data_IF_789018212367
#
_entry.id   IF_789018212367
#
_cell.length_a   1.000
_cell.length_b   1.000
_cell.length_c   1.000
_cell.angle_alpha   90.00
_cell.angle_beta   90.00
_cell.angle_gamma   90.00
#
_symmetry.space_group_name_H-M   'P 1'
#
loop_
_entity.id
_entity.type
_entity.pdbx_description
1 polymer ?
#
# COMPACT_ATOMS: atom_id res chain seq x y z
N UNK A 1 -4.73 -39.69 7.42
CA UNK A 1 -4.44 -39.14 6.44
C UNK A 1 -4.70 -37.92 6.90
N UNK A 2 -3.88 -36.58 7.17
CA UNK A 2 -4.69 -35.76 7.86
C UNK A 2 -3.49 -34.34 7.90
N UNK A 3 -2.31 -34.71 7.43
CA UNK A 3 -1.10 -34.18 8.09
C UNK A 3 -0.88 -32.84 6.77
N UNK A 4 -0.70 -33.42 4.85
CA UNK A 4 -0.34 -33.03 4.06
C UNK A 4 -0.82 -31.81 3.40
N UNK A 5 -2.01 -31.04 4.28
CA UNK A 5 -2.50 -29.89 3.55
C UNK A 5 -2.07 -28.69 3.81
N UNK A 6 -1.72 -28.96 5.25
CA UNK A 6 -0.83 -27.95 5.85
C UNK A 6 0.34 -27.04 5.29
N UNK A 7 0.91 -27.51 5.06
CA UNK A 7 2.96 -26.90 4.46
C UNK A 7 2.75 -27.06 2.78
N UNK A 8 1.64 -26.88 2.03
CA UNK A 8 1.28 -26.04 0.76
C UNK A 8 0.72 -24.93 1.07
N UNK A 9 0.31 -24.39 2.49
CA UNK A 9 0.10 -23.29 2.91
C UNK A 9 0.51 -21.95 3.05
N UNK A 10 1.44 -22.49 3.95
CA UNK A 10 2.33 -21.42 4.64
C UNK A 10 3.61 -21.55 3.58
N UNK A 11 3.70 -21.63 2.44
CA UNK A 11 5.30 -21.61 1.42
C UNK A 11 4.90 -20.01 1.01
N UNK A 12 3.92 -19.28 0.91
CA UNK A 12 3.69 -18.42 0.38
C UNK A 12 4.26 -17.14 1.68
N UNK A 13 4.25 -17.75 2.52
CA UNK A 13 4.85 -16.71 3.84
C UNK A 13 5.92 -16.28 3.73
N UNK A 14 6.43 -14.92 3.55
CA UNK A 14 7.50 -14.30 3.32
C UNK A 14 8.71 -14.88 4.66
N UNK A 15 9.25 -16.12 4.29
CA UNK A 15 10.18 -16.23 5.71
C UNK A 15 11.56 -16.43 5.11
N UNK A 16 12.41 -16.05 6.17
CA UNK A 16 14.14 -16.41 5.53
C UNK A 16 14.16 -17.61 6.55
N UNK A 17 15.08 -18.54 5.29
CA UNK A 17 16.14 -19.27 6.03
C UNK A 17 17.09 -19.28 6.80
N UNK A 18 17.34 -19.76 7.84
CA UNK A 18 17.85 -19.53 8.95
C UNK A 18 18.90 -21.08 9.15
N UNK A 19 20.31 -20.42 8.05
CA UNK A 19 21.30 -22.20 8.48
C UNK A 19 21.46 -21.68 10.28
N UNK A 20 21.14 -22.91 11.31
CA UNK A 20 21.64 -22.79 12.50
C UNK A 20 23.39 -23.28 12.10
N UNK A 21 24.40 -22.68 13.09
CA UNK A 21 25.72 -23.49 13.12
C UNK A 21 26.44 -22.96 14.77
N UNK A 22 26.19 -22.16 15.22
CA UNK A 22 26.26 -21.94 16.40
C UNK A 22 25.60 -21.30 17.71
N UNK A 23 26.16 -21.67 19.02
CA UNK A 23 25.49 -21.24 20.03
C UNK A 23 25.53 -19.22 20.02
N UNK A 24 25.81 -18.47 19.77
CA UNK A 24 25.83 -16.73 19.41
C UNK A 24 24.99 -16.58 18.12
N UNK A 25 23.65 -16.67 18.53
CA UNK A 25 22.65 -16.68 17.20
C UNK A 25 22.65 -14.80 16.44
N UNK A 26 23.40 -14.98 15.51
CA UNK A 26 23.27 -13.49 14.61
C UNK A 26 21.90 -13.87 13.39
N UNK A 27 20.91 -13.23 14.27
CA UNK A 27 19.67 -12.84 13.03
C UNK A 27 20.03 -11.81 12.46
N UNK A 28 18.72 -11.38 12.05
CA UNK A 28 18.71 -10.10 11.45
C UNK A 28 19.51 -8.97 12.12
N UNK A 29 19.89 -8.39 11.96
CA UNK A 29 21.30 -7.46 12.91
C UNK A 29 19.98 -5.99 13.00
N UNK A 30 19.73 -6.12 11.91
CA UNK A 30 19.03 -4.58 11.88
C UNK A 30 17.61 -4.99 11.15
N UNK A 31 16.42 -4.28 11.41
CA UNK A 31 15.29 -4.12 10.32
C UNK A 31 15.40 -3.80 9.37
N UNK A 32 15.92 -3.17 8.42
CA UNK A 32 16.81 -3.25 7.02
C UNK A 32 17.35 -4.17 6.90
N UNK A 33 18.07 -4.58 7.33
CA UNK A 33 18.96 -6.36 6.94
C UNK A 33 17.61 -6.91 6.84
N UNK A 34 16.34 -7.17 7.76
CA UNK A 34 15.71 -7.93 7.50
C UNK A 34 13.97 -7.92 6.51
N UNK A 35 13.96 -6.78 6.25
CA UNK A 35 13.65 -6.33 5.04
C UNK A 35 14.56 -6.48 3.31
N UNK A 36 15.75 -6.92 3.31
CA UNK A 36 16.71 -7.50 2.46
C UNK A 36 16.07 -8.40 2.33
N UNK A 37 16.33 -9.37 3.43
CA UNK A 37 16.36 -10.87 3.44
C UNK A 37 15.25 -10.97 3.26
N UNK A 38 13.89 -10.74 3.70
CA UNK A 38 12.37 -11.24 2.79
C UNK A 38 12.14 -10.72 1.91
N UNK A 39 13.27 -10.10 1.41
CA UNK A 39 13.02 -9.02 0.03
C UNK A 39 11.72 -8.72 -0.52
N UNK A 40 11.32 -7.69 0.30
CA UNK A 40 10.11 -7.39 0.59
C UNK A 40 9.55 -6.14 -0.36
N UNK A 41 10.71 -5.05 -1.02
CA UNK A 41 10.64 -4.68 -2.20
C UNK A 41 9.68 -5.54 -3.19
N UNK A 42 10.74 -6.39 -4.04
CA UNK A 42 10.50 -7.33 -5.18
C UNK A 42 9.13 -8.00 -4.75
N UNK A 43 8.53 -8.82 -3.35
CA UNK A 43 7.77 -9.45 -2.90
C UNK A 43 6.28 -8.32 -3.09
N UNK A 44 6.60 -7.28 -3.38
CA UNK A 44 5.01 -6.38 -3.69
C UNK A 44 4.21 -7.08 -5.14
N UNK A 45 5.63 -7.56 -6.16
CA UNK A 45 5.00 -7.44 -7.54
C UNK A 45 3.74 -8.97 -6.91
N UNK A 46 4.06 -10.16 -5.89
CA UNK A 46 3.15 -11.07 -5.48
C UNK A 46 1.74 -10.61 -4.89
N UNK A 47 1.07 -10.94 -6.09
CA UNK A 47 -0.45 -10.69 -5.00
C UNK A 47 -0.79 -11.29 -3.98
N UNK A 48 0.05 -12.23 -3.15
CA UNK A 48 -0.38 -13.06 -2.15
C UNK A 48 0.02 -12.50 -1.45
N UNK A 49 1.24 -11.75 -1.19
CA UNK A 49 1.93 -11.23 -0.70
C UNK A 49 2.22 -9.70 -0.21
N UNK A 50 1.51 -8.72 -0.85
CA UNK A 50 0.92 -7.90 -1.34
C UNK A 50 0.04 -7.14 0.10
N UNK A 51 -0.67 -8.02 1.01
CA UNK A 51 -1.49 -7.47 1.34
C UNK A 51 -0.54 -7.85 3.24
N UNK A 52 -0.09 -8.62 3.20
CA UNK A 52 1.43 -9.31 4.02
C UNK A 52 2.12 -7.93 4.18
N UNK A 53 3.00 -7.17 3.14
CA UNK A 53 3.91 -6.25 2.63
C UNK A 53 3.23 -5.02 3.62
N UNK A 54 2.17 -4.59 2.55
CA UNK A 54 1.57 -3.37 2.89
C UNK A 54 0.72 -3.26 4.26
N UNK A 55 0.40 -4.96 5.06
CA UNK A 55 0.60 -4.35 6.10
C UNK A 55 1.37 -4.14 7.46
N UNK A 56 2.75 -4.68 7.11
CA UNK A 56 3.81 -4.56 7.24
C UNK A 56 4.21 -3.08 7.46
N UNK A 57 4.29 -2.77 6.09
CA UNK A 57 4.44 -1.29 6.06
C UNK A 57 3.65 -0.12 6.68
N UNK A 58 2.41 -0.65 6.80
CA UNK A 58 1.40 0.49 7.65
C UNK A 58 1.73 0.39 8.90
N UNK A 59 1.89 -0.71 9.63
CA UNK A 59 2.44 -0.94 10.93
C UNK A 59 3.63 0.17 10.93
N UNK A 60 4.75 -0.37 10.68
CA UNK A 60 6.18 0.78 10.48
C UNK A 60 5.56 1.98 10.45
N UNK A 61 4.91 2.03 9.53
CA UNK A 61 4.56 3.92 9.08
C UNK A 61 4.21 4.35 10.42
N UNK A 62 3.03 3.89 10.62
CA UNK A 62 2.40 4.54 11.68
C UNK A 62 2.31 4.74 13.13
N UNK A 63 3.51 3.38 14.18
CA UNK A 63 4.46 3.58 14.93
C UNK A 63 5.59 3.46 15.21
N UNK A 64 6.38 3.27 14.06
CA UNK A 64 8.07 3.34 14.11
C UNK A 64 8.89 4.06 13.28
N UNK A 65 8.65 4.34 12.51
CA UNK A 65 9.40 5.63 11.64
C UNK A 65 10.61 6.57 12.51
N UNK A 66 9.62 7.50 13.40
CA UNK A 66 10.40 8.34 14.00
C UNK A 66 12.04 7.45 15.23
N UNK A 67 11.87 6.22 15.48
CA UNK A 67 12.42 5.06 15.88
C UNK A 67 13.34 4.21 14.97
N UNK A 68 13.35 4.22 13.48
CA UNK A 68 13.89 3.92 12.79
C UNK A 68 15.06 4.07 12.17
N UNK A 69 16.46 3.63 11.94
CA UNK A 69 17.38 4.11 12.06
C UNK A 69 17.32 4.74 10.58
N UNK A 70 18.29 5.35 10.16
CA UNK A 70 18.59 6.13 9.02
C UNK A 70 18.22 5.33 7.93
N UNK A 71 19.01 4.01 7.66
CA UNK A 71 18.98 3.22 6.55
C UNK A 71 17.74 2.18 6.90
N UNK A 72 16.88 2.21 7.81
CA UNK A 72 15.85 1.83 8.18
C UNK A 72 14.86 2.69 7.15
N UNK A 73 14.51 3.89 7.63
CA UNK A 73 13.71 4.59 6.44
C UNK A 73 14.02 4.71 5.03
N UNK A 74 14.95 4.71 4.40
CA UNK A 74 15.63 4.61 3.31
C UNK A 74 15.10 3.02 2.98
N UNK A 75 15.14 2.06 3.39
CA UNK A 75 15.09 0.35 2.54
C UNK A 75 13.31 0.55 2.65
N UNK A 76 12.63 1.37 3.77
CA UNK A 76 11.45 1.29 3.75
C UNK A 76 10.59 2.27 2.90
N UNK A 77 11.08 3.94 2.32
CA UNK A 77 10.90 3.97 1.66
C UNK A 77 10.94 3.63 -0.08
N UNK A 78 12.22 2.55 -0.18
CA UNK A 78 12.18 2.07 -1.39
C UNK A 78 11.27 0.45 -1.79
N UNK A 79 10.39 -0.11 -0.27
CA UNK A 79 9.57 -0.93 -0.54
C UNK A 79 8.18 -0.15 -0.61
N UNK A 80 8.66 1.34 -0.70
CA UNK A 80 7.13 2.20 -0.66
C UNK A 80 6.71 2.60 -1.93
N UNK A 81 7.92 2.98 -2.57
CA UNK A 81 8.39 3.46 -3.96
C UNK A 81 7.86 2.02 -4.93
N UNK A 82 8.21 0.70 -4.42
CA UNK A 82 7.97 -0.54 -5.13
C UNK A 82 6.48 -0.56 -4.81
N UNK A 83 5.33 -0.43 -4.21
CA UNK A 83 4.29 -0.73 -3.56
C UNK A 83 3.29 0.62 -4.84
N UNK A 84 4.18 1.92 -4.69
CA UNK A 84 3.38 3.01 -5.69
C UNK A 84 3.54 2.56 -6.71
N UNK A 85 4.92 2.00 -7.13
CA UNK A 85 4.97 1.55 -9.03
C UNK A 85 4.50 0.65 -8.96
N UNK A 86 4.13 -0.38 -8.64
CA UNK A 86 3.69 -1.80 -9.00
C UNK A 86 1.89 -1.70 -8.92
N UNK A 87 1.42 -0.71 -7.80
CA UNK A 87 0.18 0.01 -7.98
C UNK A 87 -0.79 0.69 -9.00
N UNK A 88 -0.10 1.62 -9.21
CA UNK A 88 0.33 2.55 -10.49
C UNK A 88 0.01 1.86 -12.18
N UNK A 89 0.91 0.70 -11.98
CA UNK A 89 1.25 0.24 -13.17
C UNK A 89 0.09 -0.52 -13.91
N UNK A 90 -0.43 -1.68 -12.60
CA UNK A 90 -1.39 -2.53 -12.77
C UNK A 90 -3.29 -1.87 -12.17
N UNK A 91 -3.24 -0.73 -11.92
CA UNK A 91 -4.33 0.05 -11.41
C UNK A 91 -4.82 -0.75 -10.06
N UNK A 92 -4.18 -1.52 -9.23
CA UNK A 92 -4.74 -1.88 -7.79
C UNK A 92 -4.15 -1.54 -6.69
N UNK A 93 -5.05 -1.38 -5.68
CA UNK A 93 -4.57 -1.10 -4.69
C UNK A 93 -4.23 0.22 -4.09
N UNK A 94 -4.74 1.20 -5.19
CA UNK A 94 -3.98 2.65 -5.61
C UNK A 94 -4.13 3.36 -4.18
N UNK A 95 -5.47 3.28 -3.95
CA UNK A 95 -6.06 3.78 -2.10
C UNK A 95 -5.21 3.46 -0.78
N UNK A 96 -4.48 2.22 -0.59
CA UNK A 96 -4.19 1.59 0.13
C UNK A 96 -2.62 2.59 -0.10
N UNK A 97 -1.93 2.72 -1.45
CA UNK A 97 -0.43 3.06 -1.86
C UNK A 97 -0.31 4.17 -1.80
N UNK A 98 -1.45 4.89 -1.72
CA UNK A 98 -1.57 6.61 -1.49
C UNK A 98 -1.52 6.67 -0.10
N UNK A 99 -2.68 6.10 0.68
CA UNK A 99 -2.82 6.26 2.14
C UNK A 99 -1.02 6.08 2.79
N UNK A 100 -0.50 4.74 2.66
CA UNK A 100 1.06 4.57 2.80
C UNK A 100 1.99 5.62 3.02
N UNK A 101 2.04 6.22 1.70
CA UNK A 101 2.70 7.29 1.39
C UNK A 101 2.33 8.55 2.26
N UNK A 102 0.84 9.18 2.41
CA UNK A 102 0.69 9.95 3.30
C UNK A 102 1.05 9.64 4.76
N UNK A 103 0.38 8.91 5.75
CA UNK A 103 1.45 8.11 6.76
C UNK A 103 2.43 8.22 7.15
N UNK A 104 3.23 7.56 5.62
CA UNK A 104 4.93 8.33 5.94
C UNK A 104 5.32 9.63 5.68
N UNK A 105 4.58 10.35 5.27
CA UNK A 105 5.24 11.61 5.35
C UNK A 105 4.65 12.66 6.47
N UNK A 106 3.22 11.96 6.76
CA UNK A 106 2.91 13.05 8.17
C UNK A 106 3.56 12.24 9.25
N UNK A 107 4.25 11.21 9.63
CA UNK A 107 5.59 10.36 10.70
C UNK A 107 6.82 10.99 10.56
N UNK A 108 6.98 11.84 8.97
CA UNK A 108 8.35 12.33 9.18
C UNK A 108 8.28 13.96 9.41
N UNK A 109 7.24 14.75 9.49
CA UNK A 109 7.12 15.75 10.33
C UNK A 109 6.93 15.87 11.51
N UNK A 110 7.24 14.59 12.66
CA UNK A 110 7.52 14.66 13.78
C UNK A 110 9.36 14.71 13.92
N UNK A 111 9.45 14.60 15.35
CA UNK A 111 10.89 14.67 15.83
C UNK A 111 11.58 13.38 15.17
N UNK A 112 12.13 13.03 13.71
CA UNK A 112 13.16 12.35 13.63
C UNK A 112 14.29 12.22 13.76
N UNK A 113 15.32 11.25 14.59
CA UNK A 113 16.37 11.69 14.75
C UNK A 113 17.00 11.15 13.05
N UNK A 114 18.11 12.36 12.68
CA UNK A 114 19.46 12.68 11.71
C UNK A 114 19.05 13.99 11.61
N UNK A 115 19.94 14.10 10.15
CA UNK A 115 20.10 15.29 9.80
C UNK A 115 18.44 16.02 8.93
N UNK A 116 18.19 17.30 9.26
CA UNK A 116 16.99 18.11 8.74
C UNK A 116 17.31 17.55 6.93
N UNK A 117 18.13 17.44 6.54
CA UNK A 117 18.25 17.50 4.97
C UNK A 117 18.41 16.15 4.73
N UNK A 118 18.37 15.01 5.75
CA UNK A 118 17.78 13.57 5.00
C UNK A 118 16.07 13.32 4.86
N UNK A 119 15.91 14.48 6.32
CA UNK A 119 14.47 14.33 6.26
C UNK A 119 13.62 14.82 5.35
N UNK A 120 13.72 16.13 4.93
CA UNK A 120 13.59 17.16 3.46
C UNK A 120 13.66 15.84 2.14
N UNK A 121 14.62 15.73 1.99
CA UNK A 121 14.92 14.51 0.54
C UNK A 121 13.83 12.81 0.85
N UNK A 122 13.59 12.86 2.20
CA UNK A 122 12.57 11.57 2.27
C UNK A 122 11.07 12.65 2.26
N UNK A 123 10.62 13.33 2.80
CA UNK A 123 9.40 14.04 2.44
C UNK A 123 8.97 14.69 0.83
N UNK A 124 10.36 14.80 0.46
CA UNK A 124 10.69 15.22 -1.48
C UNK A 124 9.91 14.08 -1.91
N UNK A 125 10.92 12.85 -1.68
CA UNK A 125 10.25 11.12 -2.12
C UNK A 125 8.73 11.12 -2.14
N UNK A 126 8.03 11.38 -0.84
CA UNK A 126 6.95 11.00 -0.81
C UNK A 126 5.73 11.73 -1.85
N UNK A 127 6.18 13.24 -1.83
CA UNK A 127 5.23 14.29 -2.45
C UNK A 127 5.30 13.83 -4.15
N UNK A 128 6.95 13.68 -4.00
CA UNK A 128 6.86 12.72 -5.53
C UNK A 128 6.13 11.46 -6.17
N UNK A 129 6.13 10.63 -4.80
CA UNK A 129 5.86 9.43 -5.13
C UNK A 129 3.53 9.70 -5.32
N UNK A 130 3.32 10.69 -4.65
CA UNK A 130 2.20 11.19 -4.64
C UNK A 130 1.65 11.96 -5.64
N UNK A 131 2.48 12.68 -6.48
CA UNK A 131 2.46 12.85 -7.95
C UNK A 131 2.23 11.77 -8.72
N UNK A 132 3.24 11.43 -8.67
CA UNK A 132 2.47 9.71 -9.73
C UNK A 132 1.53 9.05 -9.48
N UNK A 133 1.07 9.00 -8.79
CA UNK A 133 -0.29 8.62 -8.05
C UNK A 133 -1.30 9.58 -8.41
N UNK A 134 -1.39 10.71 -8.26
CA UNK A 134 -1.68 11.79 -9.00
C UNK A 134 -2.49 11.73 -10.24
N UNK A 135 -1.43 11.85 -11.27
CA UNK A 135 -0.82 11.67 -12.97
C UNK A 135 -1.63 10.83 -13.13
N UNK A 136 -1.50 9.34 -12.46
CA UNK A 136 -2.29 7.95 -12.87
C UNK A 136 -3.56 7.92 -11.98
N UNK A 137 -4.46 8.90 -11.51
CA UNK A 137 -5.72 8.30 -11.44
C UNK A 137 -6.23 8.12 -12.75
N UNK A 138 -7.30 7.08 -12.51
CA UNK A 138 -8.27 6.96 -13.38
C UNK A 138 -8.87 8.28 -13.95
N UNK A 139 -8.52 8.59 -15.07
CA UNK A 139 -8.91 9.30 -16.05
C UNK A 139 -10.33 9.67 -15.71
N UNK A 140 -10.96 10.42 -14.50
CA UNK A 140 -12.47 10.42 -14.13
C UNK A 140 -12.62 11.02 -15.24
N UNK A 141 -14.32 10.90 -15.25
CA UNK A 141 -15.20 11.11 -16.01
C UNK A 141 -15.55 12.51 -16.18
N UNK A 142 -14.64 13.44 -15.61
CA UNK A 142 -14.46 14.75 -16.58
C UNK A 142 -14.55 15.55 -18.20
N UNK A 143 -13.75 14.33 -18.93
CA UNK A 143 -14.06 14.27 -20.02
C UNK A 143 -15.05 13.58 -20.84
N UNK A 144 -16.32 12.83 -19.59
CA UNK A 144 -16.96 13.03 -20.52
C UNK A 144 -18.44 13.61 -20.85
N UNK A 145 -18.71 13.33 -22.10
CA UNK A 145 -19.94 14.62 -22.63
C UNK A 145 -21.26 14.32 -21.39
N UNK A 146 -21.83 15.45 -20.90
CA UNK A 146 -23.14 15.20 -20.69
C UNK A 146 -24.38 14.03 -21.17
N UNK A 147 -23.80 13.52 -22.49
CA UNK A 147 -24.28 12.28 -22.75
C UNK A 147 -24.08 11.13 -22.58
N UNK A 148 -22.95 10.83 -22.23
CA UNK A 148 -22.33 9.28 -21.34
C UNK A 148 -23.29 9.07 -20.38
N UNK A 149 -23.75 7.57 -20.88
CA UNK A 149 -23.81 6.96 -19.90
C UNK A 149 -23.18 6.60 -18.57
N UNK A 150 -23.54 6.78 -17.57
CA UNK A 150 -23.24 6.84 -16.04
C UNK A 150 -23.40 5.40 -15.37
N UNK A 151 -22.23 5.40 -14.71
CA UNK A 151 -22.50 4.08 -13.99
C UNK A 151 -24.17 4.23 -13.31
N UNK A 152 -24.31 4.92 -13.11
CA UNK A 152 -25.65 4.72 -12.09
C UNK A 152 -27.17 4.91 -13.02
N UNK A 153 -26.86 4.72 -14.28
CA UNK A 153 -27.60 4.51 -15.52
C UNK A 153 -28.63 3.04 -15.28
N UNK A 154 -27.34 2.12 -15.12
CA UNK A 154 -28.02 0.99 -15.15
C UNK A 154 -28.66 0.36 -13.89
N UNK A 155 -29.73 -0.58 -14.85
CA UNK A 155 -30.76 -1.09 -13.70
C UNK A 155 -29.90 -1.27 -11.73
N UNK A 156 -31.08 -1.20 -11.34
CA UNK A 156 -30.47 -1.43 -9.64
C UNK A 156 -30.09 -2.37 -9.39
N UNK A 157 -30.61 -3.77 -9.80
CA UNK A 157 -30.23 -5.01 -9.61
C UNK A 157 -28.76 -5.29 -10.40
N UNK A 158 -28.18 -4.51 -11.69
CA UNK A 158 -26.91 -4.68 -11.88
C UNK A 158 -26.12 -4.08 -11.00
N UNK A 159 -26.40 -3.18 -10.37
CA UNK A 159 -25.67 -1.78 -9.68
C UNK A 159 -25.47 -2.62 -8.04
N UNK A 160 -26.04 -3.58 -7.97
CA UNK A 160 -26.57 -4.29 -6.56
C UNK A 160 -25.08 -5.10 -6.59
N UNK A 161 -25.25 -6.32 -8.02
CA UNK A 161 -23.96 -7.30 -8.36
C UNK A 161 -23.19 -6.68 -8.27
N UNK A 162 -22.69 -5.52 -8.47
CA UNK A 162 -21.16 -5.05 -8.90
C UNK A 162 -20.85 -4.33 -7.58
N UNK A 163 -21.90 -3.56 -7.12
CA UNK A 163 -21.14 -3.00 -5.55
C UNK A 163 -21.25 -4.12 -4.65
N UNK A 164 -21.49 -5.48 -4.41
CA UNK A 164 -21.77 -6.99 -3.66
C UNK A 164 -20.11 -7.61 -4.07
N UNK A 165 -20.00 -6.96 -5.56
CA UNK A 165 -18.68 -7.60 -5.72
C UNK A 165 -17.03 -6.97 -5.50
N UNK A 166 -17.71 -5.62 -4.69
CA UNK A 166 -16.20 -4.75 -4.54
C UNK A 166 -15.87 -5.68 -2.93
N UNK A 167 -14.36 -5.72 -3.55
CA UNK A 167 -13.85 -6.58 -2.01
C UNK A 167 -13.53 -5.77 -0.79
N UNK A 168 -13.40 -4.82 -0.93
CA UNK A 168 -13.25 -3.94 0.74
C UNK A 168 -14.47 -2.62 0.91
N UNK A 169 -14.57 -2.76 1.84
CA UNK A 169 -15.74 -2.02 2.91
C UNK A 169 -15.34 -0.35 2.59
N UNK A 170 -13.72 0.15 2.47
CA UNK A 170 -13.14 1.52 2.14
C UNK A 170 -14.03 1.95 0.67
N UNK A 171 -14.02 0.83 -0.01
CA UNK A 171 -13.90 0.84 -1.25
C UNK A 171 -15.83 1.42 -1.92
N UNK A 172 -16.50 0.57 -0.45
CA UNK A 172 -18.02 0.69 -0.77
C UNK A 172 -18.09 1.95 -0.50
N UNK A 173 -17.65 2.77 0.56
CA UNK A 173 -17.59 3.99 1.14
C UNK A 173 -17.43 5.03 0.29
N UNK A 174 -16.41 4.33 -0.46
CA UNK A 174 -15.89 6.14 -1.37
C UNK A 174 -16.91 5.96 -2.54
N UNK A 175 -17.98 4.63 -2.75
CA UNK A 175 -18.81 5.20 -3.93
C UNK A 175 -20.03 4.87 -3.10
N UNK A 176 -20.44 5.49 -1.62
CA UNK A 176 -21.38 6.11 -1.18
C UNK A 176 -20.89 7.40 -1.29
N UNK A 177 -20.38 8.23 -0.85
CA UNK A 177 -19.69 9.43 -0.91
C UNK A 177 -19.74 10.06 -2.55
N UNK A 178 -19.43 9.48 -3.52
CA UNK A 178 -19.86 10.19 -4.35
C UNK A 178 -21.61 9.97 -5.46
N UNK A 179 -21.97 9.16 -4.66
CA UNK A 179 -23.99 9.05 -4.83
C UNK A 179 -24.18 10.51 -4.27
N UNK A 180 -23.90 10.32 -2.75
CA UNK A 180 -24.25 11.56 -2.24
C UNK A 180 -24.22 12.97 -2.92
N UNK A 181 -23.40 13.19 -3.72
CA UNK A 181 -22.63 14.22 -4.34
C UNK A 181 -23.94 14.38 -5.63
N UNK A 182 -24.30 13.04 -6.24
CA UNK A 182 -25.00 13.31 -7.33
C UNK A 182 -26.51 14.03 -6.94
N UNK A 183 -26.95 13.80 -5.67
CA UNK A 183 -28.37 13.72 -5.32
C UNK A 183 -28.69 15.08 -4.65
N UNK A 184 -27.62 16.39 -4.82
CA UNK A 184 -27.54 17.36 -4.20
C UNK A 184 -27.96 18.58 -5.16
N UNK A 185 -28.17 17.75 -6.53
CA UNK A 185 -27.76 18.71 -7.57
C UNK A 185 -29.27 19.06 -8.58
N UNK A 186 -30.04 18.12 -8.09
CA UNK A 186 -32.03 17.87 -8.49
C UNK A 186 -32.55 18.63 -7.99
N UNK A 187 -32.40 19.63 -7.01
CA UNK A 187 -33.00 20.95 -6.43
C UNK A 187 -32.93 22.41 -6.40
#
# INVERSE_FOLDING_TARGET
MASAISELDEAWIPHCFVKSKSKEFIGCTSISEAFHRLDLARGVSDVRRFSYIAKVVEILVQEKVQNLSGNARKSLLGILTAIVLRSSEEDVHISTARELVQQFGQALDGHVCGSPQLVSRHQHAASSLLDVISDRQPKTVASADEASTTFLDLPREILSLVLRRLPDDRSLLETAKVRGKYFSRDF
#
